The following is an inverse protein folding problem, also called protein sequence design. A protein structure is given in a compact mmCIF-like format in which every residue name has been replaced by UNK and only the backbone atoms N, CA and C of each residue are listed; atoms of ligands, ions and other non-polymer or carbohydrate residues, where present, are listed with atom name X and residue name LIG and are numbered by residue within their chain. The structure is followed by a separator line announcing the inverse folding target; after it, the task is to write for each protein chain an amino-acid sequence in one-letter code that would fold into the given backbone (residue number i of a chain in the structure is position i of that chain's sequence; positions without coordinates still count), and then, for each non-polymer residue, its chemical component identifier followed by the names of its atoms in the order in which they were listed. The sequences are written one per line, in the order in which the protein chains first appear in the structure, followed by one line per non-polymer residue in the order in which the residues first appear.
data_IF_979811325671
#
_entry.id   IF_979811325671
#
_cell.length_a   1.000
_cell.length_b   1.000
_cell.length_c   1.000
_cell.angle_alpha   90.00
_cell.angle_beta   90.00
_cell.angle_gamma   90.00
#
_symmetry.space_group_name_H-M   'P 1'
#
loop_
_entity.id
_entity.type
_entity.pdbx_description
1 polymer ?
#
# COMPACT_ATOMS: atom_id res chain seq x y z
N UNK A 1 -15.50 -6.41 -15.88
CA UNK A 1 -14.66 -7.02 -14.85
C UNK A 1 -13.47 -5.93 -15.52
N UNK A 2 -12.77 -5.34 -14.20
CA UNK A 2 -11.50 -4.27 -14.49
C UNK A 2 -10.16 -5.58 -15.02
N UNK A 3 -10.04 -5.05 -16.18
CA UNK A 3 -8.28 -5.89 -16.48
C UNK A 3 -7.30 -5.20 -15.14
N UNK A 4 -6.58 -6.03 -14.68
CA UNK A 4 -5.53 -6.29 -13.66
C UNK A 4 -4.44 -7.02 -14.28
N UNK A 5 -3.82 -5.72 -14.71
CA UNK A 5 -2.32 -6.59 -14.72
C UNK A 5 -0.89 -6.82 -13.76
N UNK A 6 -0.24 -7.87 -13.64
CA UNK A 6 0.82 -7.89 -13.00
C UNK A 6 2.29 -7.79 -13.27
N UNK A 7 3.06 -7.21 -12.68
CA UNK A 7 4.37 -6.72 -13.17
C UNK A 7 4.94 -7.65 -12.17
N UNK A 8 6.16 -8.27 -12.66
CA UNK A 8 6.97 -8.01 -11.85
C UNK A 8 7.84 -6.91 -11.12
N UNK A 9 8.68 -7.20 -9.94
CA UNK A 9 9.32 -6.10 -9.16
C UNK A 9 10.13 -5.68 -9.90
N UNK A 10 10.28 -4.25 -10.06
CA UNK A 10 11.30 -3.34 -10.76
C UNK A 10 11.21 -3.31 -12.31
N UNK A 11 9.84 -4.14 -13.01
CA UNK A 11 9.33 -3.64 -14.05
C UNK A 11 8.56 -2.66 -14.55
N UNK A 12 8.19 -2.02 -13.85
CA UNK A 12 7.44 -0.03 -13.94
C UNK A 12 8.57 0.56 -13.13
N UNK A 13 8.77 1.67 -13.84
CA UNK A 13 9.07 3.15 -12.88
C UNK A 13 8.62 3.66 -12.14
N UNK A 14 9.14 3.75 -11.10
CA UNK A 14 9.00 4.33 -9.65
C UNK A 14 7.89 5.72 -9.98
N UNK A 15 8.07 6.39 -10.75
CA UNK A 15 7.11 7.25 -11.10
C UNK A 15 5.97 7.09 -11.04
N UNK A 16 5.47 6.10 -11.36
CA UNK A 16 4.26 5.42 -12.15
C UNK A 16 3.74 4.86 -11.06
N UNK A 17 4.09 4.88 -9.74
CA UNK A 17 4.10 3.89 -8.39
C UNK A 17 2.91 5.07 -7.78
N UNK A 18 1.48 5.24 -7.48
CA UNK A 18 1.10 6.43 -6.83
C UNK A 18 1.08 6.11 -5.64
N UNK A 19 0.43 4.83 -4.93
CA UNK A 19 -0.47 4.42 -3.84
C UNK A 19 0.85 2.87 -3.05
N UNK A 20 1.02 2.88 -1.93
CA UNK A 20 1.31 1.93 -1.44
C UNK A 20 0.35 0.83 -0.55
N UNK A 21 0.60 -0.49 -0.76
CA UNK A 21 -0.31 -1.23 0.17
C UNK A 21 0.41 -2.67 1.08
N UNK A 22 0.53 -2.53 2.14
CA UNK A 22 1.22 -3.14 3.39
C UNK A 22 0.46 -4.53 3.81
N UNK A 23 1.22 -5.66 3.57
CA UNK A 23 0.60 -6.78 4.48
C UNK A 23 1.34 -6.95 5.26
N UNK A 24 0.72 -5.84 6.39
CA UNK A 24 1.74 -6.19 8.13
C UNK A 24 1.14 -7.29 8.45
N UNK A 25 2.38 -7.98 9.66
CA UNK A 25 2.19 -9.12 10.21
C UNK A 25 3.28 -8.66 11.76
N UNK A 26 1.89 -8.81 13.02
CA UNK A 26 2.64 -8.76 14.37
C UNK A 26 2.43 -9.93 15.55
N UNK A 27 3.26 -10.36 15.69
CA UNK A 27 3.07 -12.07 16.68
C UNK A 27 2.15 -13.04 15.71
N UNK A 28 2.41 -13.37 14.42
CA UNK A 28 2.12 -14.20 13.87
C UNK A 28 0.65 -14.14 13.70
N UNK A 29 -0.44 -12.70 13.89
CA UNK A 29 -1.14 -11.95 13.02
C UNK A 29 -1.09 -10.89 12.51
N UNK A 30 -2.03 -10.84 11.22
CA UNK A 30 -2.30 -9.64 10.13
C UNK A 30 -2.83 -8.12 10.66
N UNK A 31 -1.55 -7.51 10.66
CA UNK A 31 -2.37 -6.04 11.46
C UNK A 31 -3.45 -5.44 10.70
N UNK A 32 -4.45 -4.91 10.96
CA UNK A 32 -5.45 -4.30 10.02
C UNK A 32 -5.89 -2.71 10.39
N UNK A 33 -5.84 -1.82 9.72
CA UNK A 33 -6.24 -0.78 10.29
C UNK A 33 -7.68 -0.11 10.22
N UNK A 34 -8.63 0.62 10.54
CA UNK A 34 -10.33 0.86 10.97
C UNK A 34 -9.87 2.20 10.84
N UNK A 35 -10.57 2.88 9.60
CA UNK A 35 -10.99 4.57 9.45
C UNK A 35 -11.85 4.47 10.25
N UNK A 36 -11.52 5.94 11.16
CA UNK A 36 -12.45 6.33 11.94
C UNK A 36 -13.99 6.15 11.70
N UNK A 37 -13.98 6.88 10.37
CA UNK A 37 -15.34 7.01 9.66
C UNK A 37 -15.93 5.78 9.21
N UNK A 38 -15.33 4.69 9.02
CA UNK A 38 -15.84 3.45 8.02
C UNK A 38 -16.22 2.48 9.40
N UNK A 39 -17.02 1.43 8.69
CA UNK A 39 -17.09 0.37 9.48
C UNK A 39 -16.09 -1.34 8.94
N UNK A 40 -15.79 -1.09 8.18
CA UNK A 40 -14.47 -2.10 7.69
C UNK A 40 -12.88 -2.06 8.25
N UNK A 41 -12.54 -2.97 8.28
CA UNK A 41 -11.07 -3.23 8.48
C UNK A 41 -9.92 -3.28 6.78
N UNK A 42 -9.41 -2.45 6.67
CA UNK A 42 -8.62 -2.25 5.57
C UNK A 42 -7.46 -2.60 5.58
N UNK A 43 -6.49 -3.19 4.65
CA UNK A 43 -5.08 -3.31 4.70
C UNK A 43 -4.57 -1.88 4.65
N UNK A 44 -3.55 -1.92 5.94
CA UNK A 44 -3.15 -0.80 5.79
C UNK A 44 -2.02 -0.31 4.37
N UNK A 45 -1.85 1.29 4.39
CA UNK A 45 -1.37 1.77 2.87
C UNK A 45 -2.25 3.54 2.36
N UNK A 46 -1.49 3.84 1.79
CA UNK A 46 -1.74 4.88 1.38
C UNK A 46 -1.19 5.83 0.07
N UNK A 47 -1.29 6.87 -0.33
CA UNK A 47 -0.70 7.74 -1.37
C UNK A 47 0.71 8.21 -1.10
N UNK A 48 0.97 8.06 -2.17
CA UNK A 48 2.72 8.83 -2.39
C UNK A 48 2.47 9.77 -2.28
N UNK A 49 3.64 10.70 -1.52
CA UNK A 49 3.60 11.83 -1.46
C UNK A 49 4.69 13.04 -2.51
N UNK A 50 4.71 13.95 -3.15
CA UNK A 50 5.61 14.40 -3.70
C UNK A 50 7.48 14.42 -3.17
N UNK A 51 7.85 13.56 -4.57
CA UNK A 51 9.44 13.51 -3.77
C UNK A 51 9.89 12.18 -2.90
N UNK A 52 8.86 11.43 -2.66
CA UNK A 52 8.79 10.22 -1.72
C UNK A 52 9.08 9.17 -2.47
N UNK A 53 10.22 8.36 -2.21
CA UNK A 53 10.12 7.00 -3.04
C UNK A 53 8.76 5.85 -2.75
N UNK A 54 8.80 4.74 -3.12
CA UNK A 54 7.51 4.05 -2.87
C UNK A 54 8.06 3.41 -1.75
N UNK A 55 8.75 3.04 -1.39
CA UNK A 55 9.62 2.29 -0.27
C UNK A 55 9.17 3.08 1.04
N UNK A 56 9.31 4.70 1.21
CA UNK A 56 9.49 5.40 2.01
C UNK A 56 8.13 5.86 2.29
N UNK A 57 7.10 5.85 1.09
CA UNK A 57 5.69 6.13 1.11
C UNK A 57 5.24 4.57 1.97
N UNK A 58 5.34 3.71 1.75
CA UNK A 58 4.88 2.15 2.41
C UNK A 58 5.71 1.92 3.97
N UNK A 59 6.35 2.75 4.31
CA UNK A 59 7.38 3.34 6.06
C UNK A 59 6.14 3.90 6.82
N UNK A 60 5.76 4.75 5.99
CA UNK A 60 4.97 5.99 6.27
C UNK A 60 3.76 5.93 6.92
N UNK A 61 3.22 4.89 6.70
CA UNK A 61 1.29 4.70 6.39
C UNK A 61 1.43 3.10 6.93
#
# INVERSE_FOLDING_TARGET
MSNVTIFDLEKIAEEQLVFAVIISKYQEKLVYVKHKERDALEIPGGKRESGESITACAARE
#
